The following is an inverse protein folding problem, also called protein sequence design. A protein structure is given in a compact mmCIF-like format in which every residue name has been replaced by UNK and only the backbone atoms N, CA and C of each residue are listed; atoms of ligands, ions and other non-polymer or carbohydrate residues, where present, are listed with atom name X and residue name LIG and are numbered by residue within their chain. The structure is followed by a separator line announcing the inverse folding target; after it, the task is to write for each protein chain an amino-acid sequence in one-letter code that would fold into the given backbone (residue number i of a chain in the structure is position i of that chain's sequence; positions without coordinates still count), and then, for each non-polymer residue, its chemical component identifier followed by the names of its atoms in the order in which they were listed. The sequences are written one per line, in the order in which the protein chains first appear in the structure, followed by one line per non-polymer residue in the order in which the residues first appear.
data_IF_027964010092
#
_entry.id   IF_027964010092
#
_cell.length_a   1.000
_cell.length_b   1.000
_cell.length_c   1.000
_cell.angle_alpha   90.00
_cell.angle_beta   90.00
_cell.angle_gamma   90.00
#
_symmetry.space_group_name_H-M   'P 1'
#
loop_
_entity.id
_entity.type
_entity.pdbx_description
1 polymer ?
#
# COMPACT_ATOMS: atom_id res chain seq x y z
N UNK A 1 -3.75 3.54 14.53
CA UNK A 1 -3.00 2.92 16.32
C UNK A 1 -1.39 2.89 16.01
N UNK A 2 -1.01 2.00 15.37
CA UNK A 2 0.57 2.20 15.09
C UNK A 2 1.54 3.47 14.55
N UNK A 3 0.59 3.54 13.04
CA UNK A 3 0.81 4.93 12.76
C UNK A 3 0.87 6.37 14.06
N UNK A 4 -0.09 6.68 14.88
CA UNK A 4 -0.06 7.74 15.64
C UNK A 4 0.96 7.34 16.33
N UNK A 5 1.06 6.26 16.95
CA UNK A 5 1.86 6.28 18.20
C UNK A 5 3.66 6.60 17.72
N UNK A 6 3.81 5.75 16.65
CA UNK A 6 5.22 6.29 16.19
C UNK A 6 5.19 7.88 15.36
N UNK A 7 3.92 8.14 15.16
CA UNK A 7 4.05 9.91 14.76
C UNK A 7 4.36 10.22 15.52
N UNK A 8 3.71 10.22 17.17
CA UNK A 8 3.97 10.94 18.21
C UNK A 8 5.29 10.87 19.07
N UNK A 9 6.09 9.68 18.72
CA UNK A 9 6.81 9.16 19.62
C UNK A 9 8.24 9.68 18.20
N UNK A 10 8.09 9.68 17.42
CA UNK A 10 9.53 9.85 16.46
C UNK A 10 9.06 11.59 15.99
N UNK A 11 7.84 11.73 16.18
CA UNK A 11 7.80 13.34 15.03
C UNK A 11 7.93 13.15 14.19
N UNK A 12 7.20 11.97 13.26
CA UNK A 12 7.14 11.66 12.21
C UNK A 12 6.23 12.19 11.26
N UNK A 13 5.79 12.32 10.12
CA UNK A 13 4.18 12.81 9.79
C UNK A 13 3.85 11.70 9.30
N UNK A 14 2.72 11.27 9.07
CA UNK A 14 1.77 9.63 7.92
C UNK A 14 1.47 10.76 6.87
N UNK A 15 1.92 10.08 5.80
CA UNK A 15 1.33 9.93 4.39
C UNK A 15 0.48 9.26 4.08
N UNK A 16 -0.78 9.53 3.08
CA UNK A 16 -2.01 8.67 2.55
C UNK A 16 -2.23 9.23 1.22
N UNK A 17 -2.82 8.32 0.61
CA UNK A 17 -3.21 9.10 -0.67
C UNK A 17 -4.12 9.75 -0.96
N UNK A 18 -4.17 10.71 -1.37
CA UNK A 18 -5.53 11.64 -1.28
C UNK A 18 -6.65 11.24 -1.40
N UNK A 19 -7.20 10.17 -1.95
CA UNK A 19 -8.60 9.49 -2.15
C UNK A 19 -8.86 8.77 -0.69
N UNK A 20 -7.50 8.47 0.38
CA UNK A 20 -8.07 7.71 1.96
C UNK A 20 -8.23 8.53 2.82
N UNK A 21 -7.61 9.90 2.53
CA UNK A 21 -7.88 11.04 3.58
C UNK A 21 -8.72 11.10 4.27
N UNK A 22 -10.53 10.68 4.04
CA UNK A 22 -11.45 10.60 4.49
C UNK A 22 -11.78 9.10 5.69
N UNK A 23 -10.98 7.88 4.59
CA UNK A 23 -10.79 6.64 5.61
C UNK A 23 -10.78 6.75 6.86
N UNK A 24 -9.45 7.36 7.17
CA UNK A 24 -8.81 7.94 8.58
C UNK A 24 -9.67 8.35 9.44
N UNK A 25 -10.81 9.72 9.08
CA UNK A 25 -11.58 9.80 9.65
C UNK A 25 -12.59 8.99 9.82
N UNK A 26 -13.64 8.60 9.62
CA UNK A 26 -14.76 7.66 9.50
C UNK A 26 -14.57 6.35 10.19
N UNK A 27 -14.56 5.67 11.15
CA UNK A 27 -14.81 4.40 12.03
C UNK A 27 -15.53 3.44 10.62
N UNK A 28 -16.08 4.31 10.67
CA UNK A 28 -16.96 2.76 9.58
C UNK A 28 -16.22 2.34 8.10
N UNK A 29 -15.75 3.80 7.86
CA UNK A 29 -14.61 3.05 6.54
C UNK A 29 -13.19 2.57 6.83
N UNK A 30 -12.41 2.95 8.09
CA UNK A 30 -11.48 2.03 8.57
C UNK A 30 -11.55 0.69 9.28
N UNK A 31 -12.87 0.39 9.13
CA UNK A 31 -12.69 -0.43 10.04
C UNK A 31 -13.26 -0.66 11.24
N UNK A 32 -12.64 0.49 12.04
CA UNK A 32 -12.07 0.11 13.32
C UNK A 32 -13.52 0.45 14.12
N UNK A 33 -14.75 0.47 13.41
CA UNK A 33 -16.11 0.44 14.32
C UNK A 33 -16.68 -0.46 14.06
N UNK A 34 -15.99 -1.83 14.06
CA UNK A 34 -16.27 -2.85 13.64
C UNK A 34 -15.52 -3.57 15.22
N UNK A 35 -14.56 -2.54 16.01
CA UNK A 35 -13.80 -3.39 17.38
C UNK A 35 -14.48 -2.43 18.01
N UNK A 36 -13.78 -3.22 19.16
CA UNK A 36 -14.46 -2.36 20.24
C UNK A 36 -14.45 -1.04 20.78
N UNK A 37 -13.23 -0.19 19.74
CA UNK A 37 -12.93 1.15 19.94
C UNK A 37 -12.59 1.74 18.83
N UNK A 38 -13.87 2.25 18.06
CA UNK A 38 -13.52 3.29 16.93
C UNK A 38 -12.68 4.60 17.20
N UNK A 39 -11.71 4.24 16.14
CA UNK A 39 -10.86 5.09 16.32
C UNK A 39 -10.51 5.89 14.87
N UNK A 40 -10.12 7.54 15.00
CA UNK A 40 -10.13 8.42 14.15
C UNK A 40 -9.03 8.95 14.21
N UNK A 41 -7.97 9.39 12.67
CA UNK A 41 -6.86 9.94 12.14
C UNK A 41 -6.89 11.17 11.53
N UNK A 42 -6.04 11.66 11.34
CA UNK A 42 -5.93 12.95 10.40
C UNK A 42 -4.34 12.43 9.70
N UNK A 43 -3.97 11.88 8.26
CA UNK A 43 -2.76 11.91 8.08
C UNK A 43 -2.30 13.27 8.09
N UNK A 44 -0.84 14.14 8.11
CA UNK A 44 -0.06 15.03 7.54
C UNK A 44 0.08 15.54 6.48
N UNK A 45 0.44 14.99 5.92
CA UNK A 45 0.52 15.03 4.00
C UNK A 45 -0.16 13.59 2.89
N UNK A 46 -0.84 13.86 2.39
CA UNK A 46 -1.19 13.43 0.63
C UNK A 46 -0.13 12.94 -0.03
N UNK A 47 -0.30 11.66 -0.81
CA UNK A 47 0.03 11.54 -2.21
C UNK A 47 -0.40 11.00 -3.39
N UNK A 48 -0.14 10.89 -4.07
CA UNK A 48 -0.77 10.19 -5.77
C UNK A 48 0.22 9.73 -6.49
N UNK A 49 -0.05 9.31 -7.74
CA UNK A 49 0.50 8.60 -8.59
C UNK A 49 2.00 9.40 -8.97
N UNK A 50 2.71 8.98 -8.66
CA UNK A 50 4.19 9.55 -9.81
C UNK A 50 4.73 10.30 -8.92
N UNK A 51 4.51 10.41 -7.53
CA UNK A 51 4.94 11.63 -6.45
C UNK A 51 6.39 10.51 -6.22
N UNK A 52 7.84 11.06 -5.90
CA UNK A 52 8.80 11.33 -5.53
C UNK A 52 9.07 11.62 -3.95
N UNK A 53 9.04 10.60 -2.75
CA UNK A 53 9.74 11.47 -1.78
C UNK A 53 11.10 11.07 -1.23
N UNK A 54 11.60 11.89 -0.32
CA UNK A 54 12.95 11.76 -0.26
C UNK A 54 13.05 11.94 1.26
N UNK A 55 13.46 10.66 1.67
CA UNK A 55 13.84 10.73 3.00
C UNK A 55 15.48 10.12 3.45
N UNK A 56 15.84 10.74 4.19
CA UNK A 56 17.42 10.86 4.06
C UNK A 56 18.01 10.50 2.53
N UNK A 57 18.91 9.39 2.21
CA UNK A 57 19.21 8.76 1.18
C UNK A 57 18.37 8.17 -0.07
N UNK A 58 17.35 8.54 0.41
CA UNK A 58 16.34 7.29 -0.59
C UNK A 58 15.55 8.51 -1.02
N UNK A 59 15.23 8.05 -2.32
CA UNK A 59 13.41 8.23 -3.56
C UNK A 59 12.94 7.03 -3.20
N UNK A 60 12.00 7.55 -2.53
CA UNK A 60 10.74 6.73 -2.81
C UNK A 60 9.71 6.91 -3.46
N UNK A 61 9.42 6.34 -4.46
CA UNK A 61 8.44 6.30 -5.63
C UNK A 61 7.17 5.82 -4.75
N UNK A 62 5.86 6.80 -5.18
CA UNK A 62 4.73 6.21 -4.66
C UNK A 62 4.07 6.04 -6.56
N UNK A 63 3.93 4.42 -6.10
CA UNK A 63 2.52 3.88 -7.29
C UNK A 63 1.27 3.59 -6.40
N UNK A 64 0.43 4.10 -7.12
CA UNK A 64 -1.23 3.96 -7.17
C UNK A 64 -1.25 2.58 -7.36
N UNK A 65 -1.87 2.12 -6.73
CA UNK A 65 -2.41 0.34 -6.77
C UNK A 65 -3.91 0.58 -6.60
N UNK A 66 -4.97 1.05 -6.96
CA UNK A 66 -5.90 0.88 -6.50
C UNK A 66 -6.61 -0.48 -6.86
N UNK A 67 -7.85 -0.51 -5.73
CA UNK A 67 -8.30 -2.29 -5.87
C UNK A 67 -8.53 -2.71 -4.19
N UNK A 68 -7.95 -2.67 -3.54
CA UNK A 68 -7.88 -3.16 -1.67
C UNK A 68 -8.80 -2.15 -1.74
N UNK A 69 -8.37 -0.91 -1.45
CA UNK A 69 -9.11 0.45 -1.90
C UNK A 69 -8.80 1.71 -2.60
N UNK A 70 -9.79 2.47 -2.80
CA UNK A 70 -9.64 3.62 -3.99
C UNK A 70 -8.57 4.24 -3.73
N UNK A 71 -7.59 4.33 -2.93
CA UNK A 71 -6.29 5.38 -2.95
C UNK A 71 -5.24 4.30 -2.54
N UNK A 72 -5.31 3.05 -2.56
CA UNK A 72 -4.49 1.83 -2.39
C UNK A 72 -2.86 2.36 -2.90
N UNK A 73 -1.27 2.30 -2.45
CA UNK A 73 -0.65 2.60 -3.09
C UNK A 73 0.42 1.68 -2.79
N UNK A 74 1.35 1.41 -3.06
CA UNK A 74 2.91 1.15 -2.86
C UNK A 74 3.76 1.72 -3.24
N UNK A 75 4.80 1.57 -2.34
CA UNK A 75 6.19 2.30 -2.19
C UNK A 75 7.62 1.67 -2.79
N UNK A 76 7.90 2.31 -3.60
CA UNK A 76 9.26 1.92 -4.33
C UNK A 76 10.20 2.17 -4.06
N UNK A 77 10.98 1.69 -3.30
CA UNK A 77 12.74 2.22 -3.47
C UNK A 77 13.61 1.68 -4.81
N UNK A 78 14.00 1.99 -5.31
CA UNK A 78 14.96 1.68 -6.80
C UNK A 78 16.20 1.27 -6.56
N UNK A 79 16.91 2.12 -5.50
CA UNK A 79 18.12 1.57 -4.69
C UNK A 79 18.35 0.57 -3.96
N UNK A 80 17.19 -0.07 -2.94
CA UNK A 80 17.12 -0.61 -2.50
C UNK A 80 16.41 -2.19 -3.15
N UNK A 81 15.80 -1.68 -4.41
CA UNK A 81 15.16 -2.80 -4.90
C UNK A 81 13.76 -3.78 -4.27
N UNK A 82 13.68 -2.54 -3.52
CA UNK A 82 12.49 -2.94 -2.15
C UNK A 82 10.94 -2.02 -2.62
N UNK A 83 9.94 -3.00 -2.99
CA UNK A 83 8.42 -2.47 -2.94
C UNK A 83 8.22 -3.00 -1.41
N UNK A 84 7.30 -1.73 -0.93
CA UNK A 84 6.32 -1.97 0.27
C UNK A 84 4.70 -1.87 -0.42
N UNK A 85 4.32 -2.86 -0.76
CA UNK A 85 2.88 -3.56 -1.41
C UNK A 85 1.83 -3.60 -0.89
N UNK A 86 1.65 -3.25 0.85
CA UNK A 86 0.40 -3.13 1.64
C UNK A 86 -0.03 -4.22 1.31
N UNK A 87 -1.33 -3.91 1.41
CA UNK A 87 -2.41 -5.23 0.99
C UNK A 87 -3.14 -5.46 -0.87
N UNK A 88 -1.79 -5.16 -1.90
CA UNK A 88 -1.92 -5.19 -3.06
C UNK A 88 -1.44 -6.26 -3.56
N UNK A 89 -0.27 -6.71 -3.44
CA UNK A 89 0.73 -8.50 -3.72
C UNK A 89 1.39 -8.52 -2.34
N UNK A 90 0.16 -9.58 -2.48
CA UNK A 90 1.30 -11.25 -1.42
C UNK A 90 1.84 -12.16 -2.26
N UNK A 91 3.02 -12.92 -1.57
CA UNK A 91 3.39 -14.14 -1.77
C UNK A 91 2.24 -15.18 -2.42
N UNK A 92 2.72 -15.16 -3.87
CA UNK A 92 1.59 -16.15 -4.83
C UNK A 92 0.07 -15.68 -4.35
N UNK A 93 -0.74 -13.98 -4.22
CA UNK A 93 -1.33 -13.91 -3.78
C UNK A 93 -1.71 -12.60 -4.09
N UNK A 94 -2.91 -11.87 -3.28
CA UNK A 94 -3.05 -10.45 -3.70
C UNK A 94 -3.88 -10.08 -2.91
N UNK A 95 -4.46 -8.40 -2.39
CA UNK A 95 -5.19 -8.43 -1.00
C UNK A 95 -6.85 -8.36 -1.70
N UNK A 96 -7.48 -8.64 -0.60
CA UNK A 96 -9.35 -8.83 -0.84
C UNK A 96 -9.49 -7.82 -1.17
N UNK A 97 -10.82 -7.49 -2.01
CA UNK A 97 -11.35 -6.49 -2.39
C UNK A 97 -12.90 -6.54 -2.73
N UNK A 98 -13.31 -6.74 -0.91
CA UNK A 98 -14.81 -7.16 -0.93
C UNK A 98 -14.83 -6.03 0.19
N UNK A 99 -14.05 -4.82 0.44
CA UNK A 99 -14.59 -3.45 1.04
C UNK A 99 -15.27 -2.49 0.44
N UNK A 100 -16.18 -1.35 1.53
CA UNK A 100 -16.84 -0.55 0.49
C UNK A 100 -16.05 0.43 -0.96
N UNK A 101 -14.88 0.51 -0.75
CA UNK A 101 -14.12 1.39 -1.72
C UNK A 101 -13.07 0.48 -2.49
N UNK A 102 -13.88 -0.81 -2.77
CA UNK A 102 -12.45 -2.17 -3.28
C UNK A 102 -13.07 -1.78 -4.75
N UNK A 103 -11.96 -2.21 -5.90
CA UNK A 103 -12.43 -2.90 -6.58
C UNK A 103 -11.59 -3.87 -7.36
N UNK A 104 -12.26 -5.20 -7.57
CA UNK A 104 -11.63 -7.06 -7.92
C UNK A 104 -10.43 -5.95 -9.34
N UNK A 105 -11.61 -5.58 -10.67
CA UNK A 105 -11.34 -5.24 -11.81
C UNK A 105 -9.98 -3.99 -11.40
N UNK A 106 -9.69 -3.16 -10.34
CA UNK A 106 -8.65 -2.01 -10.59
C UNK A 106 -7.40 -2.90 -9.92
N UNK A 107 -7.82 -4.05 -8.47
CA UNK A 107 -7.05 -4.74 -7.96
C UNK A 107 -6.02 -5.38 -9.21
N UNK A 108 -6.73 -6.87 -9.53
CA UNK A 108 -6.13 -7.19 -10.95
C UNK A 108 -5.57 -6.04 -11.56
N UNK A 109 -5.47 -5.15 -12.05
CA UNK A 109 -4.70 -4.44 -13.04
C UNK A 109 -3.51 -3.84 -12.14
N UNK A 110 -3.65 -3.51 -11.30
CA UNK A 110 -2.71 -2.70 -10.27
C UNK A 110 -1.60 -3.77 -10.07
N UNK A 111 -2.27 -5.37 -9.84
CA UNK A 111 -1.32 -6.24 -9.85
C UNK A 111 -0.18 -6.20 -10.69
N UNK A 112 -1.12 -6.69 -12.17
CA UNK A 112 -0.49 -7.19 -13.43
C UNK A 112 0.32 -5.70 -13.86
N UNK A 113 -0.03 -4.53 -13.45
CA UNK A 113 0.81 -3.46 -13.89
C UNK A 113 2.35 -3.65 -13.02
N UNK A 114 2.19 -3.77 -11.92
CA UNK A 114 3.71 -4.13 -11.03
C UNK A 114 4.65 -5.09 -11.67
N UNK A 115 4.30 -6.11 -12.05
CA UNK A 115 4.74 -7.60 -12.72
C UNK A 115 5.68 -7.02 -13.56
N UNK A 116 4.61 -6.32 -14.36
CA UNK A 116 4.99 -6.11 -15.60
C UNK A 116 6.26 -4.82 -15.70
N UNK A 117 5.87 -4.10 -14.63
CA UNK A 117 6.60 -3.01 -14.57
C UNK A 117 8.33 -2.79 -14.30
N UNK A 118 8.05 -3.65 -12.69
CA UNK A 118 9.41 -3.82 -12.09
C UNK A 118 10.16 -4.94 -12.49
N UNK A 119 11.54 -4.42 -12.09
CA UNK A 119 12.41 -5.62 -12.53
C UNK A 119 12.22 -6.49 -11.49
N UNK A 120 12.71 -7.61 -12.26
CA UNK A 120 12.78 -9.28 -11.38
C UNK A 120 12.91 -9.32 -10.20
N UNK A 121 14.33 -8.69 -9.87
CA UNK A 121 15.09 -8.91 -8.60
C UNK A 121 14.43 -7.70 -7.76
N UNK A 122 13.72 -7.01 -7.66
CA UNK A 122 12.83 -6.29 -6.47
C UNK A 122 12.47 -7.38 -5.19
N UNK A 123 12.86 -7.29 -4.20
CA UNK A 123 11.86 -7.75 -2.99
C UNK A 123 10.54 -7.20 -2.75
N UNK A 124 9.49 -8.00 -2.42
CA UNK A 124 8.06 -7.32 -1.71
C UNK A 124 8.06 -7.40 -0.90
N UNK A 125 7.87 -6.61 0.11
CA UNK A 125 7.58 -6.59 1.53
C UNK A 125 6.12 -6.46 1.61
N UNK A 126 4.77 -7.35 1.32
CA UNK A 126 3.89 -7.46 1.70
C UNK A 126 3.44 -6.56 3.24
N UNK A 127 1.51 -6.34 3.49
CA UNK A 127 1.23 -6.07 4.52
C UNK A 127 0.99 -7.36 5.15
N UNK A 128 0.83 -8.49 4.58
CA UNK A 128 0.45 -9.32 5.39
C UNK A 128 1.32 -10.73 4.65
N UNK A 129 1.60 -11.81 5.20
CA UNK A 129 1.95 -12.92 4.84
C UNK A 129 3.89 -13.04 4.48
N UNK A 130 4.55 -13.47 3.99
CA UNK A 130 6.17 -13.59 3.36
C UNK A 130 6.38 -12.46 2.84
N UNK A 131 7.35 -11.89 2.86
CA UNK A 131 8.12 -11.75 1.19
C UNK A 131 8.08 -12.23 0.44
N UNK A 132 8.44 -11.84 -0.72
CA UNK A 132 8.74 -12.45 -2.08
C UNK A 132 9.73 -11.89 -3.09
N UNK A 133 9.35 -12.06 -4.36
CA UNK A 133 10.25 -10.96 -5.67
C UNK A 133 9.13 -11.21 -6.77
N UNK A 134 9.40 -10.17 -7.44
CA UNK A 134 8.91 -9.75 -8.59
C UNK A 134 8.88 -11.02 -9.51
N UNK A 135 10.42 -11.40 -9.53
CA UNK A 135 10.56 -12.44 -10.48
C UNK A 135 9.09 -13.62 -9.60
N UNK A 136 9.79 -14.52 -8.53
CA UNK A 136 8.95 -15.20 -8.36
C UNK A 136 7.11 -14.97 -8.71
N UNK A 137 7.02 -14.15 -8.59
CA UNK A 137 5.30 -13.34 -8.71
C UNK A 137 5.13 -13.81 -9.65
N UNK A 138 5.97 -13.24 -10.85
CA UNK A 138 5.55 -13.57 -12.23
C UNK A 138 5.67 -15.01 -12.72
N UNK A 139 5.83 -15.89 -11.99
CA UNK A 139 5.97 -17.39 -11.98
C UNK A 139 4.54 -17.89 -11.53
N UNK A 140 4.28 -17.64 -10.57
CA UNK A 140 3.51 -18.16 -9.31
C UNK A 140 1.99 -17.25 -8.86
N UNK A 141 2.55 -16.21 -9.27
CA UNK A 141 1.18 -15.44 -9.19
C UNK A 141 -0.32 -15.54 -9.80
N UNK A 142 -1.63 -15.98 -9.18
CA UNK A 142 -2.15 -16.87 -9.69
C UNK A 142 -3.20 -15.08 -10.98
N UNK A 143 -2.54 -14.46 -10.73
CA UNK A 143 -3.03 -12.80 -11.64
C UNK A 143 -1.20 -12.40 -12.56
N UNK A 144 -0.50 -13.55 -12.78
CA UNK A 144 0.37 -13.66 -13.76
C UNK A 144 0.02 -13.84 -15.01
#
# INVERSE_FOLDING_TARGET
LAADALRKKYHIPVYVHEKEQHLLGDPKENLSGLWSKPYTMQADKTVKEGDVLHLADFEIHVLATPGHTAGGVCYYIPAEKALFSGDTLFCESYGRYDFPTSSGRELIASVKRLLKELPGDVTVYPGHNDETTIEHEKRYNPLA
#
